data_IF_989777690423
#
_entry.id   IF_989777690423
#
_cell.length_a   1.000
_cell.length_b   1.000
_cell.length_c   1.000
_cell.angle_alpha   90.00
_cell.angle_beta   90.00
_cell.angle_gamma   90.00
#
_symmetry.space_group_name_H-M   'P 1'
#
loop_
_entity.id
_entity.type
_entity.pdbx_description
1 polymer ?
#
# COMPACT_ATOMS: atom_id res chain seq x y z
N UNK A 1 -14.61 6.05 0.10
CA UNK A 1 -15.04 4.67 -0.34
C UNK A 1 -14.50 4.41 -1.00
N UNK A 2 -13.82 3.51 -1.21
CA UNK A 2 -13.35 2.25 -2.05
C UNK A 2 -14.15 1.64 -2.99
N UNK A 3 -13.71 2.01 -4.90
CA UNK A 3 -14.81 1.37 -5.40
C UNK A 3 -13.35 0.65 -6.60
N UNK A 4 -13.58 -0.33 -7.30
CA UNK A 4 -13.26 -0.95 -7.99
C UNK A 4 -12.76 -0.77 -9.14
N UNK A 5 -11.67 0.35 -9.80
CA UNK A 5 -11.38 0.61 -11.26
C UNK A 5 -11.52 -0.62 -12.14
N UNK A 6 -11.75 -1.28 -12.01
CA UNK A 6 -11.97 -2.53 -12.79
C UNK A 6 -13.50 -3.08 -13.07
N UNK A 7 -14.04 -3.20 -12.01
CA UNK A 7 -15.58 -3.38 -12.50
C UNK A 7 -16.60 -2.35 -11.87
N UNK A 8 -15.84 -1.65 -11.13
CA UNK A 8 -16.74 -0.61 -10.43
C UNK A 8 -17.88 -1.30 -8.75
N UNK A 9 -17.15 -2.16 -8.79
CA UNK A 9 -17.68 -2.59 -7.16
C UNK A 9 -17.04 -2.16 -6.07
N UNK A 10 -18.21 -1.98 -5.55
CA UNK A 10 -17.77 -1.60 -4.06
C UNK A 10 -17.84 -2.50 -3.03
N UNK A 11 -17.73 -3.86 -3.01
CA UNK A 11 -17.59 -4.92 -2.53
C UNK A 11 -16.18 -4.93 -2.53
N UNK A 12 -15.69 -5.05 -1.12
CA UNK A 12 -14.26 -5.20 -1.01
C UNK A 12 -14.21 -5.93 0.22
N UNK A 13 -13.07 -6.67 0.49
CA UNK A 13 -12.07 -7.07 1.95
C UNK A 13 -10.84 -5.96 1.89
N UNK A 14 -10.85 -5.65 2.91
CA UNK A 14 -9.33 -4.68 3.45
C UNK A 14 -8.09 -5.78 4.75
N UNK A 15 -7.28 -5.80 3.83
CA UNK A 15 -5.99 -5.93 4.69
C UNK A 15 -5.14 -4.76 5.03
N UNK A 16 -5.21 -4.90 6.37
CA UNK A 16 -3.71 -3.80 6.84
C UNK A 16 -2.97 -4.30 7.52
N UNK A 17 -1.57 -4.10 7.11
CA UNK A 17 -1.12 -4.41 7.75
C UNK A 17 0.33 -2.97 8.15
N UNK A 18 0.25 -3.02 9.45
CA UNK A 18 1.56 -2.11 10.30
C UNK A 18 2.72 -2.72 9.49
N UNK A 19 3.17 -1.81 9.27
CA UNK A 19 4.91 -1.99 9.11
C UNK A 19 5.69 -1.93 10.26
N UNK A 20 6.35 -3.22 11.18
CA UNK A 20 6.47 -3.03 11.92
C UNK A 20 8.07 -2.09 11.99
N UNK A 21 8.53 -1.52 12.83
CA UNK A 21 9.90 -0.87 13.19
C UNK A 21 10.92 -1.80 12.59
N UNK A 22 10.86 -2.92 12.99
CA UNK A 22 11.98 -3.73 12.23
C UNK A 22 11.15 -4.81 11.39
N UNK A 23 11.41 -4.77 10.34
CA UNK A 23 11.05 -5.85 9.24
C UNK A 23 12.01 -7.10 9.03
N UNK A 24 11.40 -7.83 9.37
CA UNK A 24 12.41 -9.20 9.40
C UNK A 24 11.87 -9.31 7.42
N UNK A 25 11.45 -9.02 7.02
CA UNK A 25 11.59 -8.98 5.32
C UNK A 25 11.35 -8.34 5.08
N UNK A 26 12.58 -7.73 3.84
CA UNK A 26 12.95 -6.58 3.50
C UNK A 26 12.04 -6.87 2.08
N UNK A 27 11.08 -5.36 1.98
CA UNK A 27 10.62 -4.78 0.48
C UNK A 27 12.14 -4.29 -0.42
N UNK A 28 13.02 -4.88 -0.89
CA UNK A 28 14.13 -4.55 -1.81
C UNK A 28 13.28 -3.83 -3.02
N UNK A 29 13.39 -2.70 -3.23
CA UNK A 29 12.32 -1.84 -4.50
C UNK A 29 13.66 -1.20 -4.75
N UNK A 30 14.15 -1.51 -6.86
CA UNK A 30 15.22 -0.79 -7.27
C UNK A 30 14.28 0.73 -7.57
N UNK A 31 14.76 1.69 -7.10
CA UNK A 31 15.25 3.09 -7.19
C UNK A 31 15.81 3.89 -7.79
N UNK A 32 15.90 4.62 -8.27
CA UNK A 32 16.44 5.06 -9.39
C UNK A 32 17.30 6.58 -8.47
N UNK A 33 18.51 6.75 -8.54
CA UNK A 33 19.21 7.28 -7.33
C UNK A 33 19.11 8.77 -6.97
N UNK A 34 18.64 9.59 -7.52
CA UNK A 34 18.24 10.66 -7.88
C UNK A 34 16.77 10.69 -6.74
N UNK A 35 16.11 9.55 -7.04
CA UNK A 35 14.82 9.54 -5.92
C UNK A 35 14.39 9.21 -5.03
N UNK A 36 16.05 8.77 -4.29
CA UNK A 36 16.11 7.64 -3.39
C UNK A 36 15.36 8.42 -1.47
N UNK A 37 15.85 9.58 -1.92
CA UNK A 37 15.42 10.06 -0.84
C UNK A 37 13.85 10.78 -0.35
N UNK A 38 13.86 10.93 -1.63
CA UNK A 38 12.25 11.25 -1.70
C UNK A 38 11.38 10.15 -1.71
N UNK A 39 11.79 9.00 -2.03
CA UNK A 39 10.68 7.67 -2.05
C UNK A 39 11.83 7.72 -0.27
N UNK A 40 12.51 7.54 0.62
CA UNK A 40 12.69 7.43 1.79
C UNK A 40 11.57 8.17 2.62
N UNK A 41 11.46 9.23 2.09
CA UNK A 41 10.87 10.16 2.93
C UNK A 41 9.04 9.99 2.94
N UNK A 42 9.06 9.43 2.09
CA UNK A 42 7.25 8.98 1.15
C UNK A 42 7.09 7.70 2.50
N UNK A 43 8.10 6.58 2.57
CA UNK A 43 7.64 5.53 3.45
C UNK A 43 7.86 5.74 4.76
N UNK A 44 8.84 6.93 5.32
CA UNK A 44 8.90 7.76 6.66
C UNK A 44 7.17 7.90 7.13
N UNK A 45 6.41 8.67 5.97
CA UNK A 45 5.17 8.98 6.54
C UNK A 45 4.12 8.13 6.42
N UNK A 46 4.44 6.99 5.97
CA UNK A 46 3.20 6.22 5.99
C UNK A 46 2.96 4.79 7.22
N UNK A 47 2.39 4.44 7.80
CA UNK A 47 2.60 3.74 9.07
C UNK A 47 2.20 2.52 8.81
N UNK A 48 1.24 2.60 7.93
CA UNK A 48 1.14 0.72 7.35
C UNK A 48 -0.04 0.84 5.99
N UNK A 49 0.33 -0.10 5.44
CA UNK A 49 -0.37 -0.70 4.22
C UNK A 49 -2.04 -1.18 4.29
N UNK A 50 -2.50 -0.94 3.63
CA UNK A 50 -3.72 -1.26 3.44
C UNK A 50 -3.50 -2.32 1.82
N UNK A 51 -4.30 -3.41 1.50
CA UNK A 51 -4.23 -3.77 0.61
C UNK A 51 -5.82 -4.18 0.23
N UNK A 52 -6.65 -3.43 -0.51
CA UNK A 52 -7.83 -3.60 -0.99
C UNK A 52 -8.10 -4.75 -1.93
N UNK A 53 -8.98 -6.12 -2.14
CA UNK A 53 -9.35 -6.72 -2.50
C UNK A 53 -10.90 -6.96 -3.25
N UNK A 54 -10.95 -6.48 -4.50
CA UNK A 54 -11.92 -6.80 -5.04
C UNK A 54 -13.07 -8.39 -5.08
N UNK A 55 -14.18 -8.22 -4.09
CA UNK A 55 -14.84 -9.82 -3.94
C UNK A 55 -15.15 -9.97 -5.22
N UNK A 56 -15.78 -9.26 -6.00
CA UNK A 56 -16.40 -9.41 -7.69
C UNK A 56 -15.06 -9.70 -8.59
N UNK A 57 -14.40 -9.23 -8.75
CA UNK A 57 -13.18 -9.56 -9.87
C UNK A 57 -11.74 -9.81 -9.90
N UNK A 58 -11.50 -9.99 -8.23
CA UNK A 58 -10.19 -10.40 -7.49
C UNK A 58 -8.96 -9.09 -7.72
N UNK A 59 -9.55 -7.83 -8.45
CA UNK A 59 -8.49 -6.89 -8.55
C UNK A 59 -7.90 -6.11 -7.16
N UNK A 60 -7.13 -6.12 -7.08
CA UNK A 60 -6.18 -5.87 -5.85
C UNK A 60 -5.41 -4.60 -6.03
N UNK A 61 -5.29 -3.34 -5.11
CA UNK A 61 -4.94 -2.08 -4.71
C UNK A 61 -4.65 -2.13 -3.43
N UNK A 62 -3.01 -1.70 -3.84
CA UNK A 62 -2.53 -1.45 -2.50
C UNK A 62 -2.07 0.36 -1.95
N UNK A 63 -2.46 0.75 -0.99
CA UNK A 63 -2.78 1.57 -0.36
C UNK A 63 -1.64 2.30 0.65
N UNK A 64 -0.95 2.84 0.62
CA UNK A 64 0.08 3.39 1.58
C UNK A 64 -0.69 4.60 2.75
N UNK A 65 -1.54 4.55 3.61
CA UNK A 65 -1.93 5.02 4.88
C UNK A 65 -1.06 5.84 5.76
N UNK A 66 -1.39 7.51 5.80
CA UNK A 66 -0.14 8.23 6.62
C UNK A 66 -0.74 8.14 8.08
N UNK A 67 0.79 8.35 9.03
CA UNK A 67 0.12 8.64 10.25
C UNK A 67 -0.44 10.07 10.58
N UNK A 68 -1.89 9.89 10.90
CA UNK A 68 -2.81 10.26 11.46
C UNK A 68 -2.54 11.31 12.97
#
# INVERSE_FOLDING_TARGET
MWKCIRCGSEEHDVMRFSLPESLPMALAVAVPKNIRNEIAKLFEKYQHVELYICRNCGYSEIRFAKRR
#
